data_IF_695412474610
#
_entry.id   IF_695412474610
#
_cell.length_a   1.000
_cell.length_b   1.000
_cell.length_c   1.000
_cell.angle_alpha   90.00
_cell.angle_beta   90.00
_cell.angle_gamma   90.00
#
_symmetry.space_group_name_H-M   'P 1'
#
loop_
_entity.id
_entity.type
_entity.pdbx_description
1 polymer ?
#
# COMPACT_ATOMS: atom_id res chain seq x y z
N UNK A 1 8.90 2.89 21.12
CA UNK A 1 8.33 3.09 19.81
C UNK A 1 8.39 4.62 19.47
N UNK A 2 9.48 5.07 18.54
CA UNK A 2 9.22 6.53 17.92
C UNK A 2 7.58 6.25 17.17
N UNK A 3 7.07 7.81 17.30
CA UNK A 3 6.02 7.72 16.42
C UNK A 3 6.31 8.12 15.03
N UNK A 4 5.81 7.24 14.34
CA UNK A 4 6.11 7.53 12.58
C UNK A 4 4.72 7.40 11.77
N UNK A 5 5.07 8.54 9.95
CA UNK A 5 3.86 8.35 9.49
C UNK A 5 3.91 7.66 8.52
N UNK A 6 2.71 7.12 7.54
CA UNK A 6 2.73 6.47 6.56
C UNK A 6 2.45 7.37 4.84
N UNK A 7 2.90 7.22 4.26
CA UNK A 7 2.71 8.46 3.20
C UNK A 7 2.98 8.04 2.13
N UNK A 8 2.54 8.58 1.07
CA UNK A 8 2.69 8.07 -0.58
C UNK A 8 4.27 8.20 -1.08
N UNK A 9 4.88 7.04 -1.89
CA UNK A 9 5.99 7.53 -2.02
C UNK A 9 6.65 8.34 -3.18
N UNK A 10 5.54 8.51 -4.22
CA UNK A 10 5.51 9.21 -5.44
C UNK A 10 5.31 11.30 -4.66
N UNK A 11 3.76 11.00 -4.33
CA UNK A 11 3.18 12.18 -3.93
C UNK A 11 3.57 13.09 -2.38
N UNK A 12 4.46 11.79 -1.75
CA UNK A 12 4.79 12.72 0.14
C UNK A 12 3.35 12.85 0.76
N UNK A 13 2.10 12.72 0.03
CA UNK A 13 0.99 13.41 0.91
C UNK A 13 0.81 11.93 1.94
N UNK A 14 0.29 12.41 3.20
CA UNK A 14 0.16 11.41 4.31
C UNK A 14 -0.78 10.42 4.20
N UNK A 15 -0.63 9.22 4.34
CA UNK A 15 -1.37 8.05 4.16
C UNK A 15 -2.43 7.75 5.23
N UNK A 16 -1.67 7.51 6.28
CA UNK A 16 -2.31 7.04 8.18
C UNK A 16 -2.98 8.31 8.83
N UNK A 17 -4.17 8.06 9.24
CA UNK A 17 -4.77 8.99 9.93
C UNK A 17 -4.16 9.03 11.21
N UNK A 18 -3.83 7.97 12.19
CA UNK A 18 -2.98 7.87 13.48
C UNK A 18 -1.64 7.84 13.46
N UNK A 19 -1.00 8.57 13.69
CA UNK A 19 0.95 7.86 13.87
C UNK A 19 1.05 6.98 15.04
N UNK A 20 1.80 5.96 13.83
CA UNK A 20 1.85 4.61 14.36
C UNK A 20 1.31 3.60 13.76
N UNK A 21 0.51 3.71 13.18
CA UNK A 21 -0.60 2.69 12.71
C UNK A 21 0.10 2.38 11.14
N UNK A 22 -0.18 1.37 10.84
CA UNK A 22 -0.30 0.76 9.70
C UNK A 22 -1.46 0.69 8.63
N UNK A 23 -2.45 1.22 9.18
CA UNK A 23 -3.90 1.32 8.62
C UNK A 23 -3.72 2.34 8.17
N UNK A 24 -4.34 2.47 6.71
CA UNK A 24 -4.74 3.61 6.43
C UNK A 24 -6.00 3.67 5.53
N UNK A 25 -6.80 4.88 6.47
CA UNK A 25 -8.12 4.54 6.64
C UNK A 25 -8.89 5.33 5.44
N UNK A 26 -8.22 6.27 4.91
CA UNK A 26 -8.69 7.27 3.84
C UNK A 26 -7.20 7.32 2.67
N UNK A 27 -7.34 6.85 1.44
CA UNK A 27 -6.70 7.16 0.31
C UNK A 27 -6.22 8.16 0.10
N UNK A 28 -4.97 8.27 -0.29
CA UNK A 28 -4.36 9.91 -0.67
C UNK A 28 -3.09 9.44 -1.72
N UNK A 29 -2.97 10.41 -2.29
CA UNK A 29 -1.49 10.14 -3.11
C UNK A 29 -1.58 8.80 -3.80
N UNK A 30 -1.82 8.50 -5.20
CA UNK A 30 -1.80 7.30 -6.00
C UNK A 30 -1.81 6.61 -5.77
N UNK A 31 -2.87 6.25 -4.46
CA UNK A 31 -2.62 5.22 -3.31
C UNK A 31 -4.01 4.12 -3.81
N UNK A 32 -3.92 2.63 -4.05
CA UNK A 32 -4.62 1.91 -4.77
C UNK A 32 -5.06 0.95 -3.76
N UNK A 33 -4.98 0.62 -2.89
CA UNK A 33 -5.37 -0.63 -2.30
C UNK A 33 -4.20 -0.59 -0.67
N UNK A 34 -4.88 -1.41 0.60
CA UNK A 34 -4.16 -2.03 1.21
C UNK A 34 -4.69 -3.03 1.79
N UNK A 35 -3.83 -4.11 1.89
CA UNK A 35 -4.52 -5.77 2.71
C UNK A 35 -3.51 -5.80 3.39
N UNK A 36 -3.47 -6.81 4.66
CA UNK A 36 -3.27 -7.33 5.50
C UNK A 36 -3.57 -9.18 5.22
N UNK A 37 -2.20 -9.85 5.78
CA UNK A 37 -3.06 -11.34 5.60
C UNK A 37 -4.33 -11.59 5.62
N UNK A 38 -5.25 -11.58 6.96
CA UNK A 38 -6.15 -11.86 7.34
C UNK A 38 -7.25 -10.94 7.48
N UNK A 39 -7.03 -9.24 6.97
CA UNK A 39 -7.92 -8.46 6.75
C UNK A 39 -7.32 -7.68 5.19
N UNK A 40 -8.60 -7.01 4.79
CA UNK A 40 -8.66 -5.90 3.66
C UNK A 40 -9.25 -4.78 4.55
N UNK A 41 -8.35 -3.49 4.32
CA UNK A 41 -8.84 -1.82 4.92
C UNK A 41 -10.01 -1.27 3.81
N UNK A 42 -11.47 -1.46 4.44
CA UNK A 42 -12.39 -1.33 3.50
C UNK A 42 -12.38 0.54 2.92
N UNK A 43 -11.58 1.27 3.47
CA UNK A 43 -12.32 2.93 3.15
C UNK A 43 -11.00 3.34 2.36
N UNK A 44 -9.96 2.74 1.92
CA UNK A 44 -9.08 3.07 1.18
C UNK A 44 -8.43 2.85 -0.56
N UNK A 45 -9.39 3.15 -1.66
CA UNK A 45 -9.06 2.87 -3.33
C UNK A 45 -9.89 2.04 -3.67
N UNK A 46 -9.43 0.92 -4.38
CA UNK A 46 -9.98 0.19 -5.88
C UNK A 46 -10.43 -0.79 -4.81
N UNK A 47 -10.58 -0.99 -4.02
CA UNK A 47 -10.76 -1.54 -3.00
C UNK A 47 -11.52 -2.56 -3.46
N UNK A 48 -12.87 -2.45 -3.95
CA UNK A 48 -13.98 -3.37 -4.42
C UNK A 48 -13.36 -4.56 -6.04
N UNK A 49 -12.70 -3.94 -6.62
CA UNK A 49 -12.17 -4.50 -7.59
C UNK A 49 -11.03 -6.42 -6.76
N UNK A 50 -10.11 -5.91 -6.11
CA UNK A 50 -9.24 -6.87 -5.43
C UNK A 50 -9.90 -7.84 -4.08
N UNK A 51 -10.71 -6.58 -3.68
CA UNK A 51 -11.76 -7.80 -2.91
C UNK A 51 -12.38 -8.58 -3.28
N UNK A 52 -12.99 -8.96 -4.95
CA UNK A 52 -13.51 -10.09 -6.00
C UNK A 52 -12.58 -11.18 -5.68
N UNK A 53 -11.37 -10.97 -5.53
CA UNK A 53 -10.36 -11.85 -5.68
C UNK A 53 -9.36 -12.28 -4.16
N UNK A 54 -10.11 -11.66 -3.37
CA UNK A 54 -9.45 -11.88 -1.85
C UNK A 54 -10.27 -12.96 -1.65
N UNK A 55 -9.77 -14.36 -1.83
CA UNK A 55 -10.95 -15.91 -1.24
C UNK A 55 -10.28 -16.50 -0.18
N UNK A 56 -8.49 -16.57 -0.37
CA UNK A 56 -8.02 -17.58 0.82
C UNK A 56 -6.17 -17.35 0.98
N UNK A 57 -6.48 -16.11 0.10
CA UNK A 57 -4.57 -15.30 0.35
C UNK A 57 -4.64 -13.64 -0.28
N UNK A 58 -4.17 -13.06 0.17
CA UNK A 58 -3.66 -11.44 0.14
C UNK A 58 -2.96 -11.68 -1.29
N UNK A 59 -2.42 -12.26 -1.35
CA UNK A 59 -0.81 -12.15 -2.57
C UNK A 59 -1.59 -12.74 -4.02
N UNK A 60 -2.54 -13.50 -3.56
CA UNK A 60 -2.94 -14.18 -4.93
C UNK A 60 -4.39 -13.17 -5.48
N UNK A 61 -4.67 -12.34 -4.45
CA UNK A 61 -5.55 -11.37 -4.85
C UNK A 61 -4.29 -10.10 -5.32
N UNK A 62 -3.74 -9.54 -4.80
CA UNK A 62 -3.12 -8.64 -5.47
C UNK A 62 -2.53 -9.29 -6.90
N UNK A 63 -1.76 -10.12 -6.67
CA UNK A 63 -1.15 -10.95 -8.62
C UNK A 63 -2.11 -11.18 -9.24
N UNK A 64 -3.22 -11.00 -9.14
CA UNK A 64 -5.23 -10.53 -9.81
C UNK A 64 -5.00 -9.81 -10.47
N UNK A 65 -5.08 -8.61 -9.50
CA UNK A 65 -5.22 -7.05 -9.53
C UNK A 65 -3.98 -6.86 -10.73
N UNK A 66 -2.78 -6.68 -10.13
CA UNK A 66 -1.72 -6.52 -10.85
C UNK A 66 -1.56 -7.45 -12.31
N UNK A 67 -2.13 -8.17 -12.82
CA UNK A 67 -2.56 -8.98 -13.97
C UNK A 67 -3.28 -8.11 -14.54
N UNK A 68 -4.29 -8.12 -13.85
CA UNK A 68 -5.66 -7.15 -15.04
C UNK A 68 -5.37 -5.57 -15.47
N UNK A 69 -4.26 -5.53 -14.39
CA UNK A 69 -3.72 -3.91 -14.70
C UNK A 69 -2.03 -3.50 -15.26
N UNK A 70 -1.65 -4.92 -16.18
CA UNK A 70 -0.69 -4.92 -16.41
C UNK A 70 -0.28 -3.94 -17.61
N UNK A 71 -1.13 -2.75 -17.74
CA UNK A 71 -0.36 -1.99 -18.76
C UNK A 71 -0.13 -0.72 -17.85
N UNK A 72 -0.48 -0.89 -16.06
CA UNK A 72 -0.11 -0.03 -15.45
C UNK A 72 1.26 0.10 -14.76
N UNK A 73 1.91 0.82 -14.18
CA UNK A 73 3.41 0.90 -13.43
C UNK A 73 3.05 0.90 -11.73
N UNK A 74 2.74 -0.28 -11.63
CA UNK A 74 2.29 -0.41 -10.08
C UNK A 74 3.41 -0.80 -9.84
N UNK A 75 3.53 0.28 -8.07
CA UNK A 75 4.45 -0.53 -7.40
C UNK A 75 4.01 -0.98 -6.07
N UNK A 76 4.45 -2.30 -5.63
CA UNK A 76 3.81 -3.43 -4.31
C UNK A 76 4.79 -2.84 -3.39
N UNK A 77 4.78 -2.56 -2.04
CA UNK A 77 5.27 -2.33 -1.00
C UNK A 77 4.80 -3.37 0.30
N UNK A 78 5.69 -4.32 0.43
CA UNK A 78 5.38 -5.16 1.35
C UNK A 78 6.16 -4.92 2.97
N UNK A 79 5.44 -5.17 3.91
CA UNK A 79 5.96 -4.25 5.19
C UNK A 79 5.80 -5.62 6.22
N UNK A 80 6.22 -6.33 6.80
CA UNK A 80 6.36 -6.83 7.97
C UNK A 80 6.57 -6.58 9.27
N UNK A 81 5.24 -6.57 10.00
CA UNK A 81 5.83 -6.37 11.59
C UNK A 81 5.28 -7.34 12.42
N UNK A 82 5.62 -8.18 12.92
CA UNK A 82 5.81 -9.09 13.63
C UNK A 82 5.30 -10.63 12.99
N UNK A 83 4.31 -11.15 13.45
CA UNK A 83 3.66 -12.12 12.78
C UNK A 83 2.56 -11.20 11.56
N UNK A 84 2.33 -10.55 11.47
CA UNK A 84 1.56 -9.65 10.79
C UNK A 84 1.85 -9.29 9.00
N UNK A 85 1.43 -9.66 7.85
CA UNK A 85 1.68 -8.98 6.84
C UNK A 85 0.72 -8.04 5.98
N UNK A 86 1.49 -6.93 5.97
CA UNK A 86 0.47 -5.71 5.24
C UNK A 86 1.41 -5.43 3.68
N UNK A 87 0.48 -5.07 3.00
CA UNK A 87 0.64 -5.13 1.65
C UNK A 87 0.11 -4.27 1.29
N UNK A 88 0.93 -3.07 0.54
CA UNK A 88 0.57 -1.75 -0.13
C UNK A 88 0.56 -1.49 -1.83
N UNK A 89 -0.79 -0.74 -2.55
CA UNK A 89 -0.25 -0.76 -3.86
C UNK A 89 -0.30 0.89 -4.43
N UNK A 90 0.49 1.15 -5.05
CA UNK A 90 0.72 2.47 -5.55
C UNK A 90 1.17 2.97 -7.05
N UNK A 91 -0.17 3.14 -7.65
CA UNK A 91 0.09 3.82 -9.16
C UNK A 91 1.47 4.58 -8.87
N UNK A 92 2.43 4.52 -10.40
CA UNK A 92 3.76 5.06 -10.65
C UNK A 92 3.35 5.99 -12.03
N UNK A 93 2.16 6.72 -11.75
CA UNK A 93 2.03 7.47 -13.04
C UNK A 93 2.96 8.46 -13.96
N UNK A 94 3.79 8.84 -13.36
CA UNK A 94 5.16 9.63 -13.40
C UNK A 94 6.51 8.51 -14.15
N UNK A 95 6.14 6.97 -14.35
CA UNK A 95 6.97 6.02 -14.24
C UNK A 95 8.33 6.68 -13.34
N UNK A 96 8.51 7.34 -12.33
CA UNK A 96 9.41 7.31 -11.53
C UNK A 96 10.40 6.47 -10.84
N UNK A 97 11.51 6.33 -11.29
CA UNK A 97 12.45 5.06 -10.82
C UNK A 97 13.02 5.38 -9.51
N UNK A 98 12.28 4.91 -8.46
CA UNK A 98 13.05 5.17 -6.81
C UNK A 98 13.54 3.65 -6.57
N UNK A 99 14.47 3.89 -5.79
CA UNK A 99 15.53 3.09 -5.47
C UNK A 99 14.70 2.39 -4.13
N UNK A 100 15.17 1.04 -3.35
CA UNK A 100 14.02 0.55 -2.80
C UNK A 100 14.29 1.71 -0.93
N UNK A 101 15.83 1.67 -1.09
CA UNK A 101 16.10 2.78 0.01
C UNK A 101 15.03 4.28 0.26
N UNK A 102 14.85 4.66 -1.10
CA UNK A 102 13.76 5.71 -1.18
C UNK A 102 12.84 5.45 -1.25
N UNK A 103 12.01 4.63 -1.22
CA UNK A 103 10.94 3.90 -0.96
C UNK A 103 10.81 3.91 -0.25
N UNK A 104 11.19 3.16 1.02
CA UNK A 104 11.38 2.88 2.54
C UNK A 104 11.21 4.25 3.51
N UNK A 105 12.32 5.63 3.05
CA UNK A 105 12.66 6.46 3.65
C UNK A 105 11.24 7.47 3.40
N UNK A 106 10.74 7.33 1.98
CA UNK A 106 9.69 8.10 1.76
C UNK A 106 8.16 7.55 2.28
N UNK A 107 8.04 6.37 2.52
CA UNK A 107 6.56 5.55 3.02
C UNK A 107 6.67 5.53 4.03
N UNK A 108 7.56 5.34 4.94
CA UNK A 108 8.03 5.36 6.60
C UNK A 108 8.54 6.65 7.21
N UNK A 109 7.90 7.34 7.98
CA UNK A 109 8.46 8.38 8.22
C UNK A 109 8.77 8.71 9.63
N UNK A 110 9.49 8.77 9.96
CA UNK A 110 9.88 8.83 11.98
C UNK A 110 9.42 10.79 11.93
N UNK A 111 8.14 10.53 13.12
CA UNK A 111 7.90 12.12 13.50
C UNK A 111 8.07 12.64 15.06
#
# INVERSE_FOLDING_TARGET
MGTFSLNCPFTNEKLDNDNNSFEIYEGAGNYLFSMCDDCMFFDAGNNNEIEKYWKNSAIEAIEKFVSNHKEENILIIEVQKGDDTYYYGFLNEENLQLSPEEIEKRFIKEV
#
